data_IF_350087117072
#
_entry.id   IF_350087117072
#
_cell.length_a   1.000
_cell.length_b   1.000
_cell.length_c   1.000
_cell.angle_alpha   90.00
_cell.angle_beta   90.00
_cell.angle_gamma   90.00
#
_symmetry.space_group_name_H-M   'P 1'
#
loop_
_entity.id
_entity.type
_entity.pdbx_description
1 polymer ?
#
# COMPACT_ATOMS: atom_id res chain seq x y z
N UNK A 1 -6.02 25.77 12.04
CA UNK A 1 -5.25 25.39 10.79
C UNK A 1 -4.63 24.45 10.55
N UNK A 2 -4.09 24.09 9.11
CA UNK A 2 -4.06 22.49 9.08
C UNK A 2 -2.59 22.52 9.60
N UNK A 3 -2.21 21.39 10.53
CA UNK A 3 -1.17 21.27 10.81
C UNK A 3 -0.34 20.23 9.78
N UNK A 4 1.01 21.35 9.11
CA UNK A 4 1.58 20.63 8.46
C UNK A 4 2.68 19.96 8.29
N UNK A 5 3.18 20.24 9.49
CA UNK A 5 4.41 19.76 10.23
C UNK A 5 4.65 18.31 9.80
N UNK A 6 3.12 17.27 9.70
CA UNK A 6 3.24 16.58 9.13
C UNK A 6 3.91 15.82 7.75
N UNK A 7 4.24 16.69 6.75
CA UNK A 7 4.63 16.54 5.79
C UNK A 7 5.94 16.19 5.31
N UNK A 8 5.99 15.75 4.51
CA UNK A 8 7.47 15.04 4.39
C UNK A 8 8.89 16.10 4.58
N UNK A 9 9.76 16.26 4.84
CA UNK A 9 10.67 17.03 5.04
C UNK A 9 11.82 17.14 3.63
N UNK A 10 11.61 15.71 2.38
CA UNK A 10 12.31 15.23 1.45
C UNK A 10 11.29 15.73 0.78
N UNK A 11 11.30 16.06 -0.86
CA UNK A 11 10.66 16.21 -1.64
C UNK A 11 11.49 15.01 -2.98
N UNK A 12 12.42 14.48 -2.63
CA UNK A 12 13.41 13.55 -3.92
C UNK A 12 12.59 12.37 -3.60
N UNK A 13 13.24 11.33 -4.58
CA UNK A 13 12.99 10.07 -4.52
C UNK A 13 14.43 9.65 -3.37
N UNK A 14 13.42 8.46 -2.90
CA UNK A 14 14.61 7.77 -2.12
C UNK A 14 15.04 6.45 -2.73
N UNK A 15 16.24 6.29 -3.00
CA UNK A 15 17.05 5.08 -3.31
C UNK A 15 18.53 5.08 -3.49
N UNK A 16 18.91 3.93 -3.22
CA UNK A 16 20.65 3.91 -3.18
C UNK A 16 21.02 4.52 -1.51
N UNK A 17 20.00 4.11 -0.32
CA UNK A 17 20.53 4.45 0.62
C UNK A 17 19.97 6.54 1.33
N UNK A 18 19.64 7.05 -0.08
CA UNK A 18 19.33 8.36 -0.02
C UNK A 18 18.55 9.37 -0.66
N UNK A 19 17.92 10.48 -0.40
CA UNK A 19 17.14 11.36 -0.91
C UNK A 19 17.76 11.92 -2.19
N UNK A 20 17.81 11.78 -3.67
CA UNK A 20 17.89 12.20 -4.60
C UNK A 20 16.81 12.52 -5.49
N UNK A 21 17.28 13.87 -6.37
CA UNK A 21 16.10 14.42 -7.19
C UNK A 21 15.87 13.89 -8.57
N UNK A 22 14.77 13.71 -8.57
CA UNK A 22 14.14 12.91 -10.10
C UNK A 22 14.20 14.33 -11.21
N UNK A 23 13.69 13.74 -12.60
CA UNK A 23 13.79 14.50 -13.80
C UNK A 23 12.57 14.67 -14.07
N UNK A 24 11.54 14.33 -13.96
CA UNK A 24 9.88 14.50 -13.50
C UNK A 24 9.44 15.64 -12.02
N UNK A 25 8.18 16.31 -12.39
CA UNK A 25 7.56 16.58 -11.53
C UNK A 25 6.42 16.32 -11.04
N UNK A 26 5.42 16.15 -9.91
CA UNK A 26 4.47 15.76 -9.82
C UNK A 26 4.18 17.05 -8.45
N UNK A 27 2.74 17.49 -8.90
CA UNK A 27 2.13 17.96 -7.34
C UNK A 27 0.79 17.24 -6.53
N UNK A 28 1.21 17.11 -5.44
CA UNK A 28 0.55 16.80 -4.38
C UNK A 28 -0.74 17.80 -4.11
N UNK A 29 -1.94 17.63 -4.31
CA UNK A 29 -2.63 18.42 -3.76
C UNK A 29 -3.87 17.87 -3.02
N UNK A 30 -4.17 19.13 -1.86
CA UNK A 30 -5.07 18.56 -0.70
C UNK A 30 -6.44 18.64 -1.52
N UNK A 31 -7.42 17.23 -1.39
CA UNK A 31 -8.26 16.70 -2.41
C UNK A 31 -9.46 18.17 -1.93
N UNK A 32 -9.65 18.52 -0.36
CA UNK A 32 -10.90 19.07 -0.30
C UNK A 32 -10.50 20.42 0.02
N UNK A 33 -9.54 20.85 -0.44
CA UNK A 33 -9.49 22.42 -0.37
C UNK A 33 -9.11 22.62 -1.59
N UNK A 34 -8.49 22.21 -2.64
CA UNK A 34 -7.77 22.41 -3.65
C UNK A 34 -6.40 23.01 -3.47
N UNK A 35 -5.91 22.78 -2.36
CA UNK A 35 -4.46 23.82 -2.53
C UNK A 35 -3.57 22.77 -2.89
N UNK A 36 -2.51 23.58 -3.05
CA UNK A 36 -1.31 22.52 -2.92
C UNK A 36 -0.18 22.06 -1.98
N UNK A 37 -0.32 21.00 -1.54
CA UNK A 37 0.46 20.41 -0.38
C UNK A 37 2.03 20.42 -1.22
N UNK A 38 2.45 19.69 -1.79
CA UNK A 38 3.64 19.77 -2.16
C UNK A 38 4.07 19.77 -3.39
N UNK A 39 5.10 20.03 -3.92
CA UNK A 39 6.10 19.39 -5.52
C UNK A 39 6.59 18.58 -4.87
N UNK A 40 6.59 16.71 -5.41
CA UNK A 40 7.52 16.14 -5.90
C UNK A 40 8.23 15.93 -6.70
N UNK A 41 9.45 15.11 -6.80
CA UNK A 41 10.20 14.50 -7.65
C UNK A 41 9.51 13.61 -8.24
N UNK A 42 9.34 13.26 -9.11
CA UNK A 42 9.22 12.04 -10.18
C UNK A 42 9.95 11.72 -11.06
N UNK A 43 10.18 9.88 -11.00
CA UNK A 43 11.21 9.36 -11.72
C UNK A 43 10.85 8.57 -13.63
N UNK A 44 11.88 9.39 -14.48
CA UNK A 44 11.68 8.68 -15.54
C UNK A 44 12.04 7.12 -15.75
N UNK A 45 11.95 6.78 -16.80
CA UNK A 45 12.47 5.54 -17.05
C UNK A 45 14.01 5.55 -16.68
N UNK A 46 14.96 6.44 -17.03
CA UNK A 46 16.38 6.61 -16.33
C UNK A 46 16.58 6.30 -15.20
N UNK A 47 15.84 7.11 -14.38
CA UNK A 47 16.50 7.03 -12.98
C UNK A 47 15.61 5.78 -12.49
N UNK A 48 14.61 5.14 -13.15
CA UNK A 48 13.80 3.80 -12.81
C UNK A 48 15.32 2.57 -12.93
N UNK A 49 16.17 2.61 -13.91
CA UNK A 49 16.95 1.97 -14.61
C UNK A 49 18.22 2.01 -13.83
N UNK A 50 18.07 3.31 -13.44
CA UNK A 50 19.54 3.56 -11.91
C UNK A 50 19.17 3.18 -10.75
N UNK A 51 18.10 3.05 -10.36
CA UNK A 51 18.04 3.01 -8.80
C UNK A 51 17.39 1.06 -8.89
N UNK A 52 16.92 0.40 -9.89
CA UNK A 52 17.07 -1.01 -9.70
C UNK A 52 18.13 -1.75 -10.03
N UNK A 53 19.34 -1.00 -10.79
CA UNK A 53 20.65 -1.31 -11.34
C UNK A 53 21.26 -1.55 -9.68
N UNK A 54 21.17 -0.57 -8.87
CA UNK A 54 22.13 -0.54 -7.61
C UNK A 54 20.63 -1.32 -6.81
N UNK A 55 19.66 -1.59 -6.75
CA UNK A 55 18.68 -2.32 -5.77
C UNK A 55 19.49 -3.64 -6.66
N UNK A 56 19.35 -4.58 -7.34
CA UNK A 56 20.00 -5.17 -8.47
C UNK A 56 21.42 -5.88 -7.79
N UNK A 57 22.14 -4.77 -7.17
CA UNK A 57 23.26 -5.03 -6.98
C UNK A 57 23.63 -5.25 -5.47
N UNK A 58 22.34 -4.24 -4.99
CA UNK A 58 22.71 -4.65 -3.43
C UNK A 58 22.12 -5.88 -2.55
N UNK A 59 21.00 -6.39 -3.41
CA UNK A 59 20.35 -7.22 -3.37
C UNK A 59 20.70 -8.66 -2.62
N UNK A 60 22.29 -9.21 -3.42
CA UNK A 60 22.58 -10.59 -2.94
C UNK A 60 23.45 -10.36 -1.67
N UNK A 61 24.12 -9.48 -1.55
CA UNK A 61 24.52 -9.30 0.07
C UNK A 61 23.30 -9.30 1.10
N UNK A 62 22.27 -8.95 1.01
CA UNK A 62 21.11 -8.35 1.95
C UNK A 62 20.20 -10.21 1.27
N UNK A 63 20.10 -10.58 0.32
CA UNK A 63 20.01 -12.03 0.58
C UNK A 63 20.32 -12.94 1.36
N UNK A 64 22.06 -12.60 1.93
CA UNK A 64 22.80 -13.42 2.76
C UNK A 64 22.84 -13.40 4.02
N UNK A 65 22.44 -12.03 4.58
CA UNK A 65 22.30 -11.56 5.62
C UNK A 65 21.27 -12.19 6.23
N UNK A 66 21.96 -12.71 7.66
CA UNK A 66 20.69 -13.95 8.25
C UNK A 66 19.75 -12.70 8.76
N UNK A 67 18.67 -14.62 8.82
CA UNK A 67 16.92 -14.00 8.92
C UNK A 67 16.46 -12.67 10.06
N UNK A 68 17.70 -13.28 10.67
CA UNK A 68 17.54 -11.98 12.21
C UNK A 68 17.68 -10.67 12.03
N UNK A 69 18.76 -10.70 11.26
CA UNK A 69 19.18 -9.22 10.78
C UNK A 69 17.90 -8.51 10.10
N UNK A 70 17.33 -9.04 9.30
CA UNK A 70 16.13 -8.45 8.24
C UNK A 70 14.90 -7.88 8.84
N UNK A 71 14.93 -9.07 10.05
CA UNK A 71 13.87 -9.31 10.71
C UNK A 71 14.00 -7.65 11.83
N UNK A 72 14.97 -7.42 12.50
CA UNK A 72 15.78 -6.61 12.99
C UNK A 72 15.74 -5.08 12.14
N UNK A 73 15.94 -4.92 10.78
CA UNK A 73 15.48 -3.75 10.36
C UNK A 73 13.76 -3.82 10.22
N UNK A 74 13.05 -4.42 10.12
CA UNK A 74 11.56 -4.38 10.08
C UNK A 74 11.13 -4.25 11.25
N UNK A 75 11.81 -4.39 12.37
CA UNK A 75 11.36 -4.35 13.78
C UNK A 75 11.45 -2.81 14.30
N UNK A 76 12.49 -2.33 13.82
CA UNK A 76 12.99 -0.50 13.79
C UNK A 76 12.05 -0.02 13.20
N UNK A 77 11.74 -0.53 12.14
CA UNK A 77 10.80 0.37 11.13
C UNK A 77 8.94 0.67 11.44
N UNK A 78 8.77 -0.96 12.39
CA UNK A 78 7.60 -1.05 13.43
C UNK A 78 7.80 -0.04 13.91
N UNK A 79 8.88 0.41 15.04
CA UNK A 79 9.25 0.90 16.28
C UNK A 79 8.45 2.50 15.84
N UNK A 80 9.56 2.56 14.41
CA UNK A 80 9.44 3.96 13.82
C UNK A 80 7.77 4.60 13.01
N UNK A 81 7.03 3.50 12.54
CA UNK A 81 5.72 3.74 12.36
C UNK A 81 4.69 4.22 13.43
N UNK A 82 5.19 3.02 14.64
CA UNK A 82 4.02 3.33 15.70
C UNK A 82 4.76 4.73 16.06
N UNK A 83 5.99 4.67 16.61
CA UNK A 83 6.10 6.36 17.46
C UNK A 83 5.72 7.59 16.53
N UNK A 84 5.03 7.49 15.24
CA UNK A 84 4.74 8.68 14.42
C UNK A 84 3.13 8.19 13.90
N UNK A 85 2.75 7.55 14.45
CA UNK A 85 1.26 6.95 14.19
C UNK A 85 0.05 7.99 13.59
N UNK A 86 -0.06 9.04 14.35
CA UNK A 86 -0.80 10.07 14.53
C UNK A 86 -0.74 10.86 13.15
N UNK A 87 0.76 11.49 12.89
CA UNK A 87 1.54 12.05 12.38
C UNK A 87 1.00 11.25 11.02
N UNK A 88 1.13 10.37 10.27
CA UNK A 88 1.01 9.29 9.37
C UNK A 88 -0.37 9.65 9.08
N UNK A 89 -1.38 9.02 10.16
CA UNK A 89 -2.99 9.46 9.28
C UNK A 89 -3.72 10.56 9.15
N UNK A 90 -2.66 11.64 9.69
CA UNK A 90 -2.72 12.82 9.75
C UNK A 90 -2.55 13.53 8.11
N UNK A 91 -1.55 13.12 7.84
CA UNK A 91 -0.86 13.34 6.39
C UNK A 91 -1.43 12.56 5.06
N UNK A 92 -1.76 11.19 5.53
CA UNK A 92 -2.95 10.16 5.09
C UNK A 92 -3.91 11.13 4.59
N UNK A 93 -4.56 11.57 5.28
CA UNK A 93 -5.96 12.33 5.22
C UNK A 93 -5.61 13.67 4.29
N UNK A 94 -4.37 14.39 4.64
CA UNK A 94 -4.43 15.28 3.77
C UNK A 94 -3.85 15.23 2.79
N UNK A 95 -3.26 13.98 2.07
CA UNK A 95 -3.21 13.66 1.07
C UNK A 95 -4.45 13.10 0.40
N UNK A 96 -5.03 12.27 0.81
CA UNK A 96 -5.81 11.05 -0.14
C UNK A 96 -7.41 12.02 0.02
N UNK A 97 -8.04 12.64 0.68
CA UNK A 97 -9.36 12.99 1.51
C UNK A 97 -9.90 12.52 2.44
N UNK A 98 -9.32 11.01 2.98
CA UNK A 98 -10.10 10.57 3.71
C UNK A 98 -10.13 10.47 4.28
N UNK A 99 -11.14 10.61 5.76
CA UNK A 99 -11.14 10.77 7.51
C UNK A 99 -10.11 10.58 8.11
N UNK A 100 -9.44 11.57 9.22
CA UNK A 100 -8.66 10.84 9.75
C UNK A 100 -8.98 9.92 10.74
N UNK A 101 -10.05 9.49 11.14
CA UNK A 101 -10.44 8.66 11.80
C UNK A 101 -10.45 6.63 10.78
N UNK A 102 -10.63 7.53 9.64
CA UNK A 102 -10.48 6.28 8.95
C UNK A 102 -8.50 5.66 8.86
N UNK A 103 -8.00 6.72 8.49
CA UNK A 103 -6.87 6.37 8.54
C UNK A 103 -6.01 6.32 9.34
N UNK A 104 -6.42 6.44 11.00
CA UNK A 104 -6.01 5.88 12.52
C UNK A 104 -5.84 4.27 12.19
N UNK A 105 -7.30 3.76 11.16
CA UNK A 105 -7.06 1.96 10.89
C UNK A 105 -6.06 1.93 9.85
N UNK A 106 -5.67 2.39 8.90
CA UNK A 106 -4.99 2.12 8.30
C UNK A 106 -3.53 1.72 8.95
N UNK A 107 -2.99 2.77 10.22
CA UNK A 107 -1.73 2.28 10.67
C UNK A 107 -1.81 1.20 11.89
N UNK A 108 -3.40 0.94 12.28
CA UNK A 108 -3.65 0.13 13.49
C UNK A 108 -3.03 -1.74 12.30
N UNK A 109 -3.96 -1.63 11.35
CA UNK A 109 -3.70 -2.66 10.09
C UNK A 109 -1.88 -2.83 9.65
N UNK A 110 -1.59 -1.33 9.44
CA UNK A 110 -0.15 -1.77 9.13
C UNK A 110 0.98 -2.18 10.18
N UNK A 111 0.56 -1.69 11.20
CA UNK A 111 1.21 -2.60 12.31
C UNK A 111 1.27 -3.66 12.56
N UNK A 112 -0.38 -4.50 13.24
CA UNK A 112 -0.50 -5.82 12.87
C UNK A 112 -0.47 -6.33 11.61
N UNK A 113 -0.11 -6.17 10.39
CA UNK A 113 0.28 -7.13 9.39
C UNK A 113 2.13 -6.90 9.65
N UNK A 114 2.62 -6.49 9.44
CA UNK A 114 4.22 -5.82 9.97
C UNK A 114 4.71 -6.86 11.07
N UNK A 115 3.86 -6.70 12.14
CA UNK A 115 4.50 -7.21 13.31
C UNK A 115 4.26 -8.98 12.59
N UNK A 116 2.83 -9.47 12.16
CA UNK A 116 2.55 -11.14 11.89
C UNK A 116 3.31 -11.43 10.76
N UNK A 117 4.12 -10.41 9.60
CA UNK A 117 4.97 -10.74 8.85
C UNK A 117 6.19 -10.79 9.58
N UNK A 118 6.78 -10.35 10.73
CA UNK A 118 8.35 -10.57 10.93
C UNK A 118 8.09 -11.59 11.73
N UNK A 119 6.95 -11.64 12.82
CA UNK A 119 6.64 -12.75 13.25
C UNK A 119 6.94 -14.10 12.55
N UNK A 120 6.50 -14.21 11.22
CA UNK A 120 6.66 -15.34 9.98
C UNK A 120 7.57 -15.84 9.66
N UNK A 121 8.65 -14.83 10.08
CA UNK A 121 9.78 -15.03 9.12
C UNK A 121 10.70 -16.19 9.26
N UNK A 122 10.75 -16.94 10.62
CA UNK A 122 11.20 -18.62 10.36
C UNK A 122 10.29 -19.12 9.80
N UNK A 123 9.16 -18.97 8.80
CA UNK A 123 8.69 -19.93 8.28
C UNK A 123 8.98 -19.95 6.93
N UNK A 124 9.45 -19.29 6.39
CA UNK A 124 10.69 -19.21 5.20
C UNK A 124 11.21 -20.19 5.01
N UNK A 125 10.90 -21.30 5.11
CA UNK A 125 11.63 -22.83 5.12
C UNK A 125 11.31 -23.88 3.94
N UNK A 126 11.97 -24.55 3.70
CA UNK A 126 12.02 -25.68 2.70
C UNK A 126 11.07 -27.00 2.85
N UNK A 127 11.14 -28.06 2.51
CA UNK A 127 10.62 -29.16 2.79
C UNK A 127 11.33 -30.07 2.30
N UNK A 128 11.68 -30.67 2.92
CA UNK A 128 12.28 -32.60 2.65
C UNK A 128 11.07 -33.29 2.33
N UNK A 129 11.25 -34.42 0.80
CA UNK A 129 10.17 -35.08 0.80
C UNK A 129 10.94 -36.64 0.18
N UNK A 130 9.67 -37.51 0.24
CA UNK A 130 10.45 -39.14 -0.23
C UNK A 130 10.74 -38.84 -1.66
N UNK A 131 11.79 -39.37 -2.54
CA UNK A 131 11.94 -39.59 -3.80
C UNK A 131 12.41 -40.96 -3.74
N UNK A 132 12.29 -41.66 -5.74
CA UNK A 132 12.60 -42.72 -5.78
C UNK A 132 14.45 -42.58 -5.76
N UNK A 133 14.92 -43.94 -5.33
CA UNK A 133 16.36 -44.08 -4.87
C UNK A 133 16.73 -43.53 -4.10
N UNK A 134 18.17 -43.72 -3.76
CA UNK A 134 19.07 -43.33 -2.84
C UNK A 134 19.64 -41.96 -3.12
N UNK A 135 18.40 -40.80 -2.46
CA UNK A 135 18.45 -39.19 -3.03
C UNK A 135 17.89 -38.85 -2.02
N UNK A 136 18.60 -37.59 -1.37
CA UNK A 136 18.06 -36.79 -0.58
C UNK A 136 17.16 -35.55 -1.00
N UNK A 137 15.97 -35.46 -1.09
CA UNK A 137 15.31 -34.57 -1.83
C UNK A 137 14.55 -33.91 -0.80
N UNK A 138 14.85 -31.86 -1.37
CA UNK A 138 14.39 -30.95 -0.49
C UNK A 138 14.24 -29.77 -1.22
N UNK A 139 13.28 -28.93 -1.19
CA UNK A 139 12.96 -27.71 -1.35
C UNK A 139 13.69 -26.70 -0.51
N UNK A 140 14.12 -25.19 -0.97
CA UNK A 140 14.20 -24.08 -0.42
C UNK A 140 13.80 -23.21 -1.10
N UNK A 141 13.43 -21.71 -0.42
CA UNK A 141 12.62 -20.57 -0.76
C UNK A 141 13.82 -19.36 -1.11
N UNK A 142 13.98 -19.35 -2.31
CA UNK A 142 14.96 -18.48 -2.61
C UNK A 142 14.31 -16.57 -2.82
N UNK A 143 14.84 -16.27 -2.56
CA UNK A 143 14.50 -14.60 -2.59
C UNK A 143 14.60 -14.61 -4.67
N UNK A 144 13.42 -13.55 -5.18
CA UNK A 144 13.49 -13.24 -6.38
C UNK A 144 14.56 -12.37 -6.90
N UNK A 145 14.39 -11.29 -5.93
CA UNK A 145 15.97 -10.62 -6.27
C UNK A 145 15.18 -9.20 -5.79
N UNK A 146 15.17 -8.17 -6.93
CA UNK A 146 14.60 -6.75 -6.75
C UNK A 146 12.76 -7.09 -7.03
N UNK A 147 12.20 -6.53 -6.78
CA UNK A 147 10.56 -6.61 -6.55
C UNK A 147 10.01 -5.08 -6.38
N UNK A 148 8.86 -5.03 -7.27
CA UNK A 148 8.02 -3.97 -7.67
C UNK A 148 6.99 -4.02 -6.88
N UNK A 149 6.48 -2.90 -6.40
CA UNK A 149 5.38 -2.62 -5.36
C UNK A 149 4.57 -1.43 -6.09
N UNK A 150 3.29 -1.26 -6.88
CA UNK A 150 2.97 -0.08 -7.56
C UNK A 150 1.47 0.06 -6.78
N UNK A 151 1.43 0.78 -5.47
CA UNK A 151 1.06 0.89 -4.74
C UNK A 151 -0.40 1.83 -4.92
N UNK A 152 -2.00 1.68 -4.69
CA UNK A 152 -2.78 2.49 -5.04
C UNK A 152 -3.16 4.45 -4.35
N UNK A 153 -3.83 4.78 -3.79
CA UNK A 153 -3.84 5.99 -3.64
C UNK A 153 -4.92 6.00 -2.51
N UNK A 154 -5.95 4.79 -2.40
CA UNK A 154 -6.74 4.92 -1.12
C UNK A 154 -6.78 4.33 0.23
N UNK A 155 -5.01 3.68 0.11
CA UNK A 155 -4.70 3.51 1.45
C UNK A 155 -3.16 3.44 1.32
N UNK A 156 -2.60 4.66 1.08
CA UNK A 156 -1.42 4.98 0.55
C UNK A 156 -0.04 4.68 1.94
N UNK A 157 -0.42 5.07 2.36
CA UNK A 157 0.35 4.78 4.00
C UNK A 157 0.31 2.84 4.36
N UNK A 158 -0.69 2.31 4.07
CA UNK A 158 -0.86 1.28 4.58
C UNK A 158 -0.58 0.15 3.03
N UNK A 159 -0.60 0.59 2.34
CA UNK A 159 -0.18 -0.18 1.22
C UNK A 159 1.73 -0.44 0.70
N UNK A 160 1.84 0.69 1.19
CA UNK A 160 3.34 0.89 0.95
C UNK A 160 4.27 -0.37 2.47
N UNK A 161 3.71 0.54 3.56
CA UNK A 161 4.22 -0.62 4.60
C UNK A 161 4.00 -2.14 4.57
N UNK A 162 2.73 -2.54 4.26
CA UNK A 162 2.35 -4.13 4.01
C UNK A 162 3.05 -5.10 2.68
N UNK A 163 3.04 -4.12 2.19
CA UNK A 163 3.60 -4.63 0.59
C UNK A 163 4.92 -4.81 0.52
N UNK A 164 5.63 -3.85 1.25
CA UNK A 164 7.63 -4.17 1.43
C UNK A 164 7.80 -5.14 2.58
N UNK A 165 6.93 -5.12 3.78
CA UNK A 165 7.73 -6.01 4.84
C UNK A 165 8.37 -7.10 4.27
N UNK A 166 7.28 -8.10 3.83
CA UNK A 166 7.10 -9.86 3.58
C UNK A 166 8.46 -10.10 2.08
N UNK A 167 8.54 -9.41 0.94
CA UNK A 167 9.60 -9.36 0.30
C UNK A 167 11.31 -9.20 1.28
N UNK A 168 11.01 -7.82 1.86
CA UNK A 168 12.63 -7.31 2.55
C UNK A 168 12.70 -8.56 3.20
N UNK A 169 12.01 -9.19 4.39
CA UNK A 169 12.40 -10.18 5.44
C UNK A 169 12.41 -11.61 4.24
N UNK A 170 12.15 -11.64 2.99
CA UNK A 170 12.38 -12.68 2.60
C UNK A 170 13.26 -12.50 1.39
N UNK A 171 14.27 -11.75 2.12
CA UNK A 171 15.82 -11.37 1.50
C UNK A 171 15.60 -10.51 -0.48
N UNK A 172 14.63 -10.10 -0.17
CA UNK A 172 14.27 -9.21 -1.72
C UNK A 172 14.82 -7.43 -1.32
N UNK A 173 15.01 -6.84 -2.45
CA UNK A 173 15.15 -5.45 -2.23
C UNK A 173 13.66 -5.04 -2.99
N UNK A 174 13.51 -4.11 -2.63
CA UNK A 174 12.07 -3.52 -3.10
C UNK A 174 12.05 -1.96 -3.47
N UNK A 175 11.15 -2.17 -4.57
CA UNK A 175 11.21 -0.59 -5.34
C UNK A 175 9.35 -0.39 -5.02
N UNK A 176 8.64 0.19 -4.21
CA UNK A 176 7.91 1.19 -4.42
C UNK A 176 7.43 2.39 -4.84
N UNK A 177 6.33 2.07 -5.75
CA UNK A 177 5.72 3.64 -6.63
C UNK A 177 4.92 3.40 -6.27
N UNK A 178 4.39 4.80 -4.86
CA UNK A 178 3.11 5.32 -4.63
C UNK A 178 2.25 5.65 -6.07
N UNK A 179 1.28 6.18 -5.40
CA UNK A 179 0.49 6.96 -6.97
C UNK A 179 1.34 8.29 -6.77
N UNK A 180 0.69 8.49 -8.10
CA UNK A 180 0.55 10.02 -8.36
C UNK A 180 0.11 11.31 -7.98
N UNK A 181 -0.83 10.77 -7.14
CA UNK A 181 -1.96 11.51 -6.65
C UNK A 181 -1.72 11.75 -4.84
N UNK A 182 -1.38 11.05 -4.39
CA UNK A 182 -0.80 10.31 -2.48
C UNK A 182 0.51 9.55 -2.50
N UNK A 183 1.41 10.93 -3.05
CA UNK A 183 2.83 10.65 -2.73
C UNK A 183 3.37 10.64 -1.59
N UNK A 184 2.90 11.62 -0.61
CA UNK A 184 3.72 11.93 0.55
C UNK A 184 3.98 10.99 1.80
N UNK A 185 3.09 10.72 1.93
CA UNK A 185 3.25 8.92 3.29
C UNK A 185 4.42 8.20 2.82
N UNK A 186 4.06 7.78 1.36
CA UNK A 186 5.71 6.97 0.77
C UNK A 186 7.01 7.78 1.32
N UNK A 187 7.02 9.05 0.87
CA UNK A 187 8.21 10.03 1.31
C UNK A 187 8.49 9.95 3.10
N UNK A 188 7.02 10.00 3.63
CA UNK A 188 7.33 10.27 5.57
C UNK A 188 7.84 8.84 5.51
N UNK A 189 7.43 7.76 5.31
CA UNK A 189 8.10 6.49 5.79
C UNK A 189 9.68 6.37 4.96
N UNK A 190 10.32 6.30 4.23
CA UNK A 190 11.54 6.32 3.70
C UNK A 190 12.33 7.64 4.88
N UNK A 191 11.88 8.73 5.20
CA UNK A 191 13.05 9.65 5.95
C UNK A 191 12.81 8.59 7.46
N UNK A 192 11.77 8.18 7.33
CA UNK A 192 11.99 7.58 9.28
C UNK A 192 12.61 5.94 8.95
N UNK A 193 12.38 5.56 8.36
CA UNK A 193 12.49 4.09 7.78
C UNK A 193 13.53 3.38 6.73
N UNK A 194 13.83 4.73 5.95
CA UNK A 194 14.94 4.53 4.78
C UNK A 194 16.52 3.69 5.41
N UNK A 195 16.92 4.67 6.40
CA UNK A 195 18.07 4.46 7.02
C UNK A 195 18.91 3.10 7.40
N UNK A 196 17.29 2.28 7.71
CA UNK A 196 16.94 1.41 8.68
C UNK A 196 17.69 -0.06 7.70
N UNK A 197 17.23 0.53 6.29
CA UNK A 197 18.06 -0.95 5.70
C UNK A 197 19.29 -0.47 4.82
N UNK A 198 20.23 -1.84 4.21
CA UNK A 198 21.04 -1.35 3.72
C UNK A 198 20.89 -0.11 2.12
N UNK A 199 21.68 0.42 1.68
CA UNK A 199 21.63 1.08 0.48
C UNK A 199 21.05 -0.07 -0.34
N UNK A 200 20.39 0.35 -1.43
CA UNK A 200 19.11 -0.15 -2.44
C UNK A 200 18.24 -1.06 -2.00
N UNK A 201 18.00 -1.34 -0.42
CA UNK A 201 17.37 -2.92 -0.37
C UNK A 201 15.97 -2.17 -0.59
N UNK A 202 15.76 -0.77 0.57
CA UNK A 202 14.38 -0.17 0.23
C UNK A 202 14.50 1.13 -0.46
N UNK A 203 13.46 1.60 -1.20
CA UNK A 203 13.82 2.33 -2.52
C UNK A 203 12.01 3.18 -2.75
N UNK A 204 11.83 4.39 -2.47
CA UNK A 204 10.44 4.81 -3.28
C UNK A 204 10.80 5.79 -4.24
N UNK A 205 10.55 5.21 -5.68
CA UNK A 205 10.38 5.98 -6.58
C UNK A 205 9.00 6.67 -7.02
N UNK A 206 8.70 8.03 -6.61
CA UNK A 206 6.89 8.33 -7.27
C UNK A 206 7.75 8.79 -8.57
N UNK A 207 5.70 9.04 -9.70
CA UNK A 207 6.41 8.98 -10.80
C UNK A 207 4.89 8.22 -11.50
N UNK A 208 4.15 9.00 -12.54
CA UNK A 208 3.51 8.37 -13.47
C UNK A 208 3.03 7.09 -13.59
N UNK A 209 2.30 6.86 -15.01
CA UNK A 209 2.11 5.81 -15.77
C UNK A 209 3.41 5.46 -16.11
N UNK A 210 4.28 5.77 -16.46
CA UNK A 210 5.26 5.68 -17.24
C UNK A 210 6.62 5.25 -15.99
N UNK A 211 6.58 5.84 -15.15
CA UNK A 211 7.70 5.14 -14.11
C UNK A 211 7.01 3.61 -13.43
N UNK A 212 5.66 3.54 -13.86
CA UNK A 212 5.26 1.91 -13.13
C UNK A 212 5.60 1.36 -14.52
N UNK A 213 5.22 1.93 -16.15
CA UNK A 213 5.45 1.07 -16.81
C UNK A 213 7.31 0.62 -17.20
N UNK A 214 7.76 1.71 -16.81
CA UNK A 214 9.30 0.98 -16.98
C UNK A 214 9.90 0.39 -15.80
N UNK A 215 9.24 0.16 -14.59
CA UNK A 215 9.22 -0.96 -13.51
C UNK A 215 8.78 -2.26 -14.41
N UNK A 216 7.73 -2.08 -14.61
CA UNK A 216 7.49 -3.48 -15.20
C UNK A 216 7.95 -3.83 -15.89
N UNK A 217 8.73 -3.03 -17.54
CA UNK A 217 9.29 -3.42 -18.34
C UNK A 217 10.63 -4.20 -17.97
N UNK A 218 11.34 -3.75 -16.58
CA UNK A 218 12.80 -3.43 -16.23
C UNK A 218 13.29 -5.10 -16.56
N UNK A 219 14.12 -5.66 -17.27
CA UNK A 219 14.67 -6.83 -17.05
C UNK A 219 15.37 -7.35 -15.54
N UNK A 220 16.15 -6.52 -14.63
CA UNK A 220 16.21 -6.80 -13.71
C UNK A 220 15.26 -7.42 -12.59
N UNK A 221 14.07 -6.76 -12.68
CA UNK A 221 12.36 -6.68 -11.79
C UNK A 221 12.21 -8.00 -11.72
N UNK A 222 11.87 -8.87 -10.92
CA UNK A 222 11.33 -9.79 -11.14
C UNK A 222 9.63 -10.64 -10.51
N UNK A 223 9.44 -9.69 -9.80
CA UNK A 223 8.40 -9.55 -9.07
C UNK A 223 7.33 -8.27 -9.68
N UNK A 224 6.05 -8.10 -9.78
CA UNK A 224 5.47 -6.68 -9.92
C UNK A 224 4.53 -7.20 -9.20
N UNK A 225 4.15 -6.32 -8.00
CA UNK A 225 2.64 -6.28 -7.80
C UNK A 225 1.54 -5.09 -7.83
N UNK A 226 0.81 -5.00 -8.46
CA UNK A 226 -0.03 -3.99 -8.83
C UNK A 226 -1.13 -3.90 -7.24
N UNK A 227 -1.43 -3.13 -7.26
CA UNK A 227 -2.72 -3.00 -6.37
C UNK A 227 -3.55 -1.54 -7.55
N UNK A 228 -4.97 -1.62 -7.82
CA UNK A 228 -5.05 -1.00 -8.45
C UNK A 228 -6.27 -0.78 -9.79
N UNK A 229 -6.38 -0.64 -10.92
CA UNK A 229 -7.72 -0.55 -11.91
C UNK A 229 -7.67 -1.81 -12.44
N UNK A 230 -8.43 -2.68 -12.77
CA UNK A 230 -8.46 -3.93 -14.19
C UNK A 230 -7.59 -3.12 -15.23
N UNK A 231 -8.33 -2.05 -16.28
CA UNK A 231 -7.14 -1.39 -17.08
C UNK A 231 -5.67 -1.41 -16.85
N UNK A 232 -4.93 -1.30 -15.30
CA UNK A 232 -3.64 -0.74 -15.10
C UNK A 232 -3.27 -2.34 -14.89
N UNK A 233 -3.93 -2.98 -14.38
CA UNK A 233 -3.69 -4.71 -14.39
C UNK A 233 -3.26 -4.98 -15.63
N UNK A 234 -4.22 -4.87 -16.79
CA UNK A 234 -3.91 -5.69 -17.74
C UNK A 234 -2.43 -5.49 -18.51
N UNK A 235 -2.22 -3.81 -18.20
CA UNK A 235 -1.49 -3.08 -18.72
C UNK A 235 0.32 -3.22 -18.24
N UNK A 236 -0.25 -3.55 -16.88
CA UNK A 236 1.11 -4.52 -16.10
C UNK A 236 1.06 -5.87 -16.11
N UNK A 237 0.65 -6.66 -16.80
CA UNK A 237 0.60 -7.89 -17.37
C UNK A 237 1.48 -8.12 -18.31
N UNK A 238 1.01 -7.29 -19.74
CA UNK A 238 1.51 -7.14 -20.75
C UNK A 238 2.95 -6.66 -20.95
N UNK A 239 3.03 -5.79 -20.05
CA UNK A 239 4.44 -5.07 -19.98
C UNK A 239 5.58 -5.98 -19.09
N UNK A 240 5.29 -6.81 -18.08
CA UNK A 240 5.83 -8.11 -17.85
C UNK A 240 6.27 -9.10 -18.35
N UNK A 241 5.02 -9.50 -19.30
CA UNK A 241 5.73 -10.68 -20.14
C UNK A 241 6.54 -10.34 -20.92
N UNK A 242 7.11 -9.40 -20.80
CA UNK A 242 8.51 -9.56 -21.87
C UNK A 242 9.83 -10.05 -21.43
N UNK A 243 9.73 -10.14 -20.16
CA UNK A 243 10.58 -10.81 -19.38
C UNK A 243 9.97 -12.14 -18.64
N UNK A 244 8.47 -12.62 -18.75
CA UNK A 244 8.04 -13.42 -18.36
C UNK A 244 8.22 -13.60 -16.41
N UNK A 245 7.52 -12.43 -15.65
CA UNK A 245 7.93 -11.99 -14.63
C UNK A 245 6.69 -12.66 -13.67
N UNK A 246 6.79 -12.84 -12.82
CA UNK A 246 5.56 -13.15 -11.39
C UNK A 246 4.85 -11.80 -11.69
N UNK A 247 3.96 -12.06 -11.37
CA UNK A 247 2.84 -10.75 -11.43
C UNK A 247 1.73 -11.07 -10.29
N UNK A 248 1.95 -10.27 -9.16
CA UNK A 248 0.25 -10.07 -8.51
C UNK A 248 -0.72 -8.72 -8.43
N UNK A 249 -1.53 -9.37 -8.61
CA UNK A 249 -2.92 -8.10 -9.34
C UNK A 249 -3.97 -7.80 -7.81
N UNK A 250 -4.04 -7.17 -7.55
CA UNK A 250 -5.29 -6.35 -6.31
C UNK A 250 -6.14 -5.62 -7.09
N UNK A 251 -7.25 -5.95 -7.57
CA UNK A 251 -8.04 -5.06 -8.95
C UNK A 251 -9.21 -5.00 -7.89
N UNK A 252 -9.96 -3.82 -8.53
CA UNK A 252 -11.45 -3.65 -8.27
C UNK A 252 -12.42 -4.20 -8.30
N UNK A 253 -13.27 -4.54 -7.22
CA UNK A 253 -14.32 -5.54 -7.07
C UNK A 253 -15.49 -4.85 -7.23
N UNK A 254 -16.67 -5.98 -7.54
CA UNK A 254 -18.25 -5.54 -6.81
C UNK A 254 -18.53 -6.49 -6.11
N UNK A 255 -18.66 -6.29 -4.59
CA UNK A 255 -18.09 -6.98 -3.86
C UNK A 255 -20.08 -7.08 -3.26
N UNK A 256 -20.75 -7.99 -3.02
CA UNK A 256 -21.96 -8.30 -2.74
C UNK A 256 -22.31 -9.02 -0.84
N UNK A 257 -22.71 -7.91 -0.41
CA UNK A 257 -23.33 -8.44 1.12
C UNK A 257 -24.67 -8.98 0.90
N UNK A 258 -24.96 -10.56 1.13
CA UNK A 258 -25.87 -10.37 1.11
C UNK A 258 -26.84 -11.00 2.62
N UNK A 259 -28.23 -10.68 2.54
CA UNK A 259 -28.92 -10.19 3.98
C UNK A 259 -29.88 -11.43 3.95
N UNK A 260 -29.52 -12.06 4.84
CA UNK A 260 -30.63 -13.03 5.17
C UNK A 260 -31.97 -13.12 5.84
N UNK A 261 -33.29 -13.22 5.77
CA UNK A 261 -34.47 -13.38 6.24
C UNK A 261 -34.45 -13.28 8.14
N UNK A 262 -32.99 -14.05 8.39
CA UNK A 262 -33.21 -14.70 9.72
C UNK A 262 -32.26 -13.84 10.43
N UNK A 263 -31.75 -12.81 9.93
CA UNK A 263 -30.49 -11.79 10.65
C UNK A 263 -31.23 -11.38 11.35
N UNK A 264 -30.37 -10.40 12.04
CA UNK A 264 -31.29 -9.48 13.28
C UNK A 264 -30.70 -8.08 12.29
N UNK A 265 -32.03 -7.26 12.10
CA UNK A 265 -31.85 -6.04 11.29
C UNK A 265 -30.84 -4.67 11.55
N UNK A 266 -31.06 -4.50 13.05
CA UNK A 266 -30.01 -3.98 13.18
C UNK A 266 -28.23 -3.47 12.79
N UNK A 267 -28.36 -5.19 12.99
CA UNK A 267 -26.78 -5.56 13.03
C UNK A 267 -26.75 -5.82 11.22
N UNK A 268 -27.03 -6.19 10.63
CA UNK A 268 -27.27 -6.13 9.24
C UNK A 268 -27.11 -4.78 9.03
N UNK A 269 -27.91 -3.71 8.94
CA UNK A 269 -27.65 -2.19 8.67
C UNK A 269 -26.35 -1.67 9.17
N UNK A 270 -26.09 -2.23 10.75
CA UNK A 270 -24.41 -1.60 10.51
C UNK A 270 -23.79 -1.88 10.24
N UNK A 271 -23.93 -3.25 9.75
CA UNK A 271 -22.75 -3.81 9.18
C UNK A 271 -22.63 -3.82 7.20
N UNK A 272 -23.92 -3.29 6.79
CA UNK A 272 -23.74 -2.96 5.73
C UNK A 272 -23.19 -1.16 5.11
N UNK A 273 -23.72 -0.57 6.48
CA UNK A 273 -22.94 1.08 6.49
C UNK A 273 -21.36 1.18 6.47
N UNK A 274 -21.34 0.13 7.61
CA UNK A 274 -19.74 -0.52 7.54
C UNK A 274 -18.55 -0.95 6.47
N UNK A 275 -19.32 -1.80 6.20
CA UNK A 275 -18.85 -2.75 4.76
C UNK A 275 -18.74 -1.82 3.30
N UNK A 276 -19.92 -1.12 3.90
CA UNK A 276 -19.52 0.35 2.44
C UNK A 276 -18.10 1.00 2.43
N UNK A 277 -17.67 1.27 3.77
CA UNK A 277 -16.02 1.91 4.06
C UNK A 277 -16.33 3.64 3.43
N UNK A 278 -17.37 4.27 3.99
CA UNK A 278 -17.71 5.34 3.72
C UNK A 278 -16.95 6.05 4.63
N UNK A 279 -17.10 5.70 5.87
CA UNK A 279 -16.21 6.38 6.78
C UNK A 279 -15.09 5.99 7.21
N UNK A 280 -13.67 4.88 6.15
CA UNK A 280 -12.86 4.55 5.90
C UNK A 280 -12.24 5.28 4.71
N UNK A 281 -12.81 5.49 3.81
CA UNK A 281 -12.19 6.18 2.66
C UNK A 281 -13.58 6.38 1.44
N UNK A 282 -14.46 6.88 2.35
CA UNK A 282 -15.40 7.64 1.35
C UNK A 282 -16.11 6.78 0.15
N UNK A 283 -16.01 5.11 0.40
CA UNK A 283 -16.59 4.46 -0.60
C UNK A 283 -15.26 4.18 -2.00
N UNK A 284 -14.07 4.53 -1.84
CA UNK A 284 -12.68 4.26 -2.10
C UNK A 284 -12.27 3.42 -1.80
N UNK A 285 -12.82 1.83 -2.15
CA UNK A 285 -12.42 0.81 -1.73
C UNK A 285 -12.36 -0.66 -2.42
N UNK A 286 -11.88 -1.44 -2.95
CA UNK A 286 -11.88 -2.32 -3.78
C UNK A 286 -12.25 -3.61 -2.81
N UNK A 287 -12.56 -3.26 -1.73
CA UNK A 287 -13.66 -4.49 -0.73
C UNK A 287 -14.65 -3.85 -0.21
N UNK A 288 -14.83 -2.58 -0.78
CA UNK A 288 -16.39 -2.11 -0.18
C UNK A 288 -17.37 -2.93 -0.72
N UNK A 289 -18.60 -3.33 0.34
CA UNK A 289 -19.81 -4.09 0.16
C UNK A 289 -20.70 -3.43 -0.77
N UNK A 290 -20.09 -2.65 -2.40
CA UNK A 290 -21.10 -1.59 -3.35
C UNK A 290 -22.46 -2.22 -3.72
N UNK A 291 -22.81 -4.13 -3.11
CA UNK A 291 -24.20 -4.22 -3.62
C UNK A 291 -24.64 -4.87 -2.29
N UNK A 292 -26.06 -4.67 -1.70
CA UNK A 292 -26.42 -5.14 -0.67
C UNK A 292 -28.11 -5.78 -1.70
N UNK A 293 -27.23 -7.60 -1.23
CA UNK A 293 -28.51 -8.30 -1.91
C UNK A 293 -29.72 -8.83 -0.12
N UNK A 294 -30.49 -7.95 -0.85
CA UNK A 294 -31.23 -8.07 0.81
C UNK A 294 -32.82 -9.24 0.57
N UNK A 295 -33.22 -10.32 1.15
CA UNK A 295 -34.23 -11.11 0.72
C UNK A 295 -35.51 -9.80 1.14
N UNK A 296 -36.53 -10.30 0.41
CA UNK A 296 -37.42 -9.56 0.36
C UNK A 296 -38.53 -9.12 1.64
N UNK A 297 -38.13 -10.43 2.23
CA UNK A 297 -39.17 -10.11 3.77
C UNK A 297 -38.96 -8.63 4.59
N UNK A 298 -37.41 -8.47 4.36
CA UNK A 298 -36.73 -7.05 5.39
C UNK A 298 -35.96 -6.35 4.67
N UNK A 299 -36.73 -6.32 2.99
CA UNK A 299 -35.94 -5.24 2.15
C UNK A 299 -36.28 -4.20 2.17
N UNK A 300 -37.36 -3.26 3.05
CA UNK A 300 -37.82 -2.29 3.01
C UNK A 300 -37.05 -1.74 4.15
N UNK A 301 -37.01 -2.16 5.49
CA UNK A 301 -36.54 -1.95 6.99
C UNK A 301 -34.76 -1.95 6.99
N UNK A 302 -34.37 -2.91 6.08
CA UNK A 302 -33.02 -2.47 5.69
C UNK A 302 -32.98 -1.16 4.90
N UNK A 303 -33.51 -1.04 3.83
CA UNK A 303 -33.02 -0.05 3.03
C UNK A 303 -33.30 1.49 3.61
N UNK A 304 -34.74 1.41 4.78
CA UNK A 304 -34.86 2.47 5.54
C UNK A 304 -33.60 2.60 5.79
N UNK A 305 -33.54 1.44 6.91
CA UNK A 305 -32.36 1.99 8.06
C UNK A 305 -30.48 1.75 7.73
N UNK A 306 -30.40 1.85 6.16
CA UNK A 306 -29.05 2.19 5.57
C UNK A 306 -29.30 3.49 5.22
N UNK A 307 -30.37 4.14 4.59
CA UNK A 307 -30.59 5.64 4.47
C UNK A 307 -30.64 6.33 5.11
N UNK A 308 -31.30 6.18 6.63
CA UNK A 308 -30.98 6.85 7.38
C UNK A 308 -29.33 7.22 8.26
N UNK A 309 -28.52 6.07 8.58
CA UNK A 309 -27.57 5.85 9.34
C UNK A 309 -26.81 6.55 7.85
N UNK A 310 -27.08 6.83 6.51
CA UNK A 310 -26.25 7.43 5.61
C UNK A 310 -26.42 8.96 6.13
N UNK A 311 -27.70 9.69 6.22
CA UNK A 311 -28.38 10.68 6.78
C UNK A 311 -27.68 11.08 7.77
N UNK A 312 -26.93 10.61 8.72
CA UNK A 312 -26.70 10.79 9.88
C UNK A 312 -25.36 11.16 10.09
N UNK A 313 -24.14 11.18 8.46
CA UNK A 313 -22.80 10.47 8.66
C UNK A 313 -22.44 12.44 8.74
N UNK A 314 -21.55 12.39 9.20
CA UNK A 314 -20.97 14.32 9.35
C UNK A 314 -19.94 14.28 7.81
N UNK A 315 -19.96 14.34 7.21
CA UNK A 315 -19.23 15.34 6.14
C UNK A 315 -18.44 16.68 6.10
N UNK A 316 -17.19 16.77 6.14
CA UNK A 316 -16.37 17.49 6.37
C UNK A 316 -15.00 17.73 6.21
N UNK A 317 -13.93 18.62 6.40
CA UNK A 317 -12.83 18.55 6.16
C UNK A 317 -12.13 17.18 6.63
N UNK A 318 -11.27 15.97 5.94
CA UNK A 318 -11.01 14.70 6.00
C UNK A 318 -10.53 15.38 6.98
N UNK A 319 -9.06 15.96 7.41
CA UNK A 319 -8.30 16.22 8.77
C UNK A 319 -9.13 16.56 10.10
N UNK A 320 -10.03 16.93 9.98
CA UNK A 320 -11.36 17.12 11.34
C UNK A 320 -11.48 15.90 11.72
N UNK A 321 -11.53 15.55 13.41
CA UNK A 321 -11.90 14.97 14.40
C UNK A 321 -13.68 14.60 14.19
N UNK A 322 -14.16 15.36 13.99
CA UNK A 322 -15.62 14.96 14.11
C UNK A 322 -16.03 14.37 12.42
N UNK A 323 -15.28 14.44 11.44
CA UNK A 323 -15.41 14.44 9.99
C UNK A 323 -15.51 12.65 10.40
N UNK A 324 -16.70 12.59 9.90
CA UNK A 324 -16.81 10.89 9.58
C UNK A 324 -16.27 10.03 7.95
N UNK A 325 -17.12 11.18 7.42
CA UNK A 325 -17.00 11.10 5.63
C UNK A 325 -16.11 12.46 4.96
N UNK A 326 -15.07 11.99 4.82
CA UNK A 326 -13.86 13.14 3.77
C UNK A 326 -14.57 13.49 2.23
N UNK A 327 -13.76 13.41 1.34
CA UNK A 327 -13.94 13.72 0.12
C UNK A 327 -13.35 12.50 -1.08
N UNK A 328 -13.85 12.37 -1.97
CA UNK A 328 -12.90 11.60 -3.34
C UNK A 328 -11.61 12.52 -3.49
N UNK A 329 -10.65 11.00 -3.71
CA UNK A 329 -9.07 12.26 -3.95
C UNK A 329 -8.34 12.78 -5.12
N UNK A 330 -9.52 12.71 -5.68
CA UNK A 330 -9.44 13.52 -7.15
C UNK A 330 -10.48 14.40 -7.29
N UNK A 331 -10.86 15.57 -8.44
CA UNK A 331 -12.02 16.33 -9.09
C UNK A 331 -12.61 15.10 -9.89
#
# INVERSE_FOLDING_TARGET
MTNLSCLPENTGLFFDGAFQNGDGLLTSTNPATGETLMEVSGASAEIVNRAVTQASNAQPAWAKADVRERVSCVRKFIDAVEANAQDLATLDSLDTGNPYQGMQIDVKISLAVMDLFAGLAPEIKGESFPGPGDRINFSVREPLGVVARIVPFNHPFMFACIKSVAPLIAGNAVVIKPSEHTPLSALRIAEMAGNFFPPGIFNILNGGRETGSALAQHPKVRNVSLVGSVPTGRAVLADASRAVKSVLLELGGKNPLVICPEVDIDFAIATAVKGMNMTWTAGQSCGSTSRLLVHENIYKDVVEGVTEAFRGLTLGIPSDHETEMGCLTTK
#
